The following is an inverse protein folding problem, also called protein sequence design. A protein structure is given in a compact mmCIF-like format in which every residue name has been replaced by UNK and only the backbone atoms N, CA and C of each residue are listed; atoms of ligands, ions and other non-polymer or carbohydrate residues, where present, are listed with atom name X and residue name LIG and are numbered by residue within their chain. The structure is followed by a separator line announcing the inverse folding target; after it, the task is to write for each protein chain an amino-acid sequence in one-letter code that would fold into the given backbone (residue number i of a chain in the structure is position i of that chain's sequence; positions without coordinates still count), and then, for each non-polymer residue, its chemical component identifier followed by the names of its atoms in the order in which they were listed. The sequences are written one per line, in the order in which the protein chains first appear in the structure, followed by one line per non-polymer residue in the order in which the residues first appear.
data_IF_049612635822
#
_entry.id   IF_049612635822
#
_cell.length_a   1.000
_cell.length_b   1.000
_cell.length_c   1.000
_cell.angle_alpha   90.00
_cell.angle_beta   90.00
_cell.angle_gamma   90.00
#
_symmetry.space_group_name_H-M   'P 1'
#
loop_
_entity.id
_entity.type
_entity.pdbx_description
1 polymer ?
#
# COMPACT_ATOMS: atom_id res chain seq x y z
N UNK A 1 -17.24 -16.64 -3.66
CA UNK A 1 -17.43 -15.45 -2.70
C UNK A 1 -17.90 -15.68 -1.72
N UNK A 2 -17.18 -14.51 -0.66
CA UNK A 2 -16.91 -14.33 1.05
C UNK A 2 -17.97 -13.58 1.55
N UNK A 3 -18.85 -14.13 2.47
CA UNK A 3 -20.08 -13.46 3.18
C UNK A 3 -19.32 -12.65 4.03
N UNK A 4 -20.09 -11.61 4.35
CA UNK A 4 -19.03 -10.46 5.15
C UNK A 4 -20.43 -9.97 6.17
N UNK A 5 -19.98 -9.12 7.20
CA UNK A 5 -21.01 -9.49 8.26
C UNK A 5 -22.75 -8.08 7.32
N UNK A 6 -23.42 -8.56 8.54
CA UNK A 6 -24.71 -7.79 7.79
C UNK A 6 -25.22 -8.63 6.41
N UNK A 7 -25.26 -9.39 5.82
CA UNK A 7 -25.73 -10.54 4.61
C UNK A 7 -24.94 -9.56 3.46
N UNK A 8 -23.98 -8.80 3.17
CA UNK A 8 -23.06 -8.53 2.46
C UNK A 8 -22.26 -9.70 1.53
N UNK A 9 -21.78 -9.54 0.99
CA UNK A 9 -20.95 -10.47 -0.10
C UNK A 9 -19.72 -9.84 -0.80
N UNK A 10 -18.20 -10.18 -1.14
CA UNK A 10 -17.07 -9.82 -1.50
C UNK A 10 -16.76 -11.11 -2.55
N UNK A 11 -16.81 -10.32 -3.67
CA UNK A 11 -15.88 -11.39 -4.71
C UNK A 11 -14.61 -10.90 -4.68
N UNK A 12 -14.27 -12.28 -5.37
CA UNK A 12 -12.70 -12.44 -4.83
C UNK A 12 -12.32 -12.80 -6.10
N UNK A 13 -11.00 -13.21 -6.92
CA UNK A 13 -10.21 -13.39 -7.85
C UNK A 13 -8.38 -13.54 -7.55
N UNK A 14 -8.60 -14.78 -6.83
CA UNK A 14 -6.99 -14.94 -6.66
C UNK A 14 -6.20 -15.27 -8.28
N UNK A 15 -6.72 -15.82 -9.22
CA UNK A 15 -6.11 -15.59 -10.50
C UNK A 15 -5.84 -14.42 -11.04
N UNK A 16 -6.30 -13.81 -10.39
CA UNK A 16 -6.29 -11.78 -10.98
C UNK A 16 -5.07 -11.33 -9.97
N UNK A 17 -5.18 -11.63 -8.68
CA UNK A 17 -3.94 -11.45 -8.10
C UNK A 17 -2.86 -11.54 -8.49
N UNK A 18 -2.54 -13.11 -9.00
CA UNK A 18 -0.80 -13.52 -9.35
C UNK A 18 -0.88 -13.00 -10.79
N UNK A 19 -1.31 -12.37 -11.28
CA UNK A 19 -1.36 -11.92 -13.28
C UNK A 19 -0.40 -10.91 -12.40
N UNK A 20 -1.45 -9.59 -11.38
CA UNK A 20 -0.73 -8.49 -11.20
C UNK A 20 0.29 -8.44 -10.69
N UNK A 21 1.22 -9.46 -9.90
CA UNK A 21 1.95 -9.83 -9.05
C UNK A 21 3.83 -10.19 -9.68
N UNK A 22 2.88 -11.06 -11.06
CA UNK A 22 4.53 -12.08 -11.69
C UNK A 22 5.49 -11.02 -11.85
N UNK A 23 5.76 -9.77 -12.17
CA UNK A 23 6.46 -8.87 -12.60
C UNK A 23 7.29 -8.13 -11.71
N UNK A 24 6.56 -8.21 -9.82
CA UNK A 24 7.13 -7.48 -9.23
C UNK A 24 8.48 -8.45 -8.53
N UNK A 25 9.15 -8.97 -9.11
CA UNK A 25 10.67 -9.67 -8.72
C UNK A 25 11.86 -8.80 -9.10
N UNK A 26 12.28 -8.87 -8.23
CA UNK A 26 14.07 -8.30 -8.52
C UNK A 26 14.36 -9.48 -9.72
N UNK A 27 15.12 -9.03 -10.41
CA UNK A 27 15.32 -9.24 -11.55
C UNK A 27 14.84 -9.25 -12.62
N UNK A 28 13.64 -8.67 -12.80
CA UNK A 28 12.66 -8.59 -13.60
C UNK A 28 13.19 -7.19 -14.32
N UNK A 29 12.87 -6.94 -15.79
CA UNK A 29 13.60 -5.61 -16.21
C UNK A 29 12.25 -4.50 -15.50
N UNK A 30 11.24 -4.76 -16.07
CA UNK A 30 10.04 -4.21 -15.32
C UNK A 30 10.06 -3.71 -14.12
N UNK A 31 10.78 -4.52 -13.22
CA UNK A 31 11.09 -3.95 -11.78
C UNK A 31 12.18 -3.05 -11.56
N UNK A 32 13.15 -3.10 -12.38
CA UNK A 32 14.37 -2.30 -12.48
C UNK A 32 13.83 -1.00 -13.02
N UNK A 33 12.80 -1.24 -14.03
CA UNK A 33 12.62 0.53 -14.45
C UNK A 33 11.78 0.93 -13.75
N UNK A 34 11.11 0.58 -12.62
CA UNK A 34 9.97 1.03 -11.49
C UNK A 34 10.79 1.72 -10.58
N UNK A 35 11.75 0.79 -10.07
CA UNK A 35 13.24 1.23 -9.02
C UNK A 35 14.15 2.52 -10.05
N UNK A 36 13.92 2.11 -10.97
CA UNK A 36 15.28 3.63 -11.62
C UNK A 36 14.10 4.96 -11.90
N UNK A 37 12.80 4.21 -11.98
CA UNK A 37 12.00 5.59 -11.95
C UNK A 37 11.82 6.51 -10.74
N UNK A 38 11.40 5.38 -9.55
CA UNK A 38 11.28 6.26 -8.14
C UNK A 38 12.56 7.00 -7.66
N UNK A 39 13.71 6.79 -7.81
CA UNK A 39 15.25 6.80 -7.49
C UNK A 39 15.14 8.44 -8.74
N UNK A 40 15.25 8.53 -9.61
CA UNK A 40 14.74 9.56 -10.21
C UNK A 40 13.69 10.73 -9.82
N UNK A 41 12.44 10.40 -9.16
CA UNK A 41 11.61 10.87 -8.97
C UNK A 41 11.49 11.72 -7.21
N UNK A 42 12.62 10.91 -6.78
CA UNK A 42 13.17 11.33 -5.40
C UNK A 42 14.09 12.48 -5.47
N UNK A 43 15.16 12.21 -6.24
CA UNK A 43 16.35 13.09 -6.46
C UNK A 43 15.18 14.77 -7.19
N UNK A 44 14.29 14.13 -8.24
CA UNK A 44 13.84 15.63 -8.66
C UNK A 44 12.97 16.15 -7.34
N UNK A 45 12.21 15.72 -6.34
CA UNK A 45 11.19 16.19 -5.68
C UNK A 45 12.37 17.11 -4.78
N UNK A 46 13.88 16.06 -4.28
CA UNK A 46 14.56 16.38 -2.97
C UNK A 46 14.94 18.12 -3.56
N UNK A 47 15.73 17.51 -5.21
CA UNK A 47 16.13 19.45 -5.20
C UNK A 47 15.35 20.28 -5.31
N UNK A 48 14.15 20.34 -5.23
CA UNK A 48 13.11 21.23 -4.84
C UNK A 48 12.84 21.36 -3.42
N UNK A 49 13.06 20.94 -2.64
CA UNK A 49 13.08 20.99 -0.95
C UNK A 49 11.83 19.89 -0.57
N UNK A 50 11.02 18.96 -1.23
CA UNK A 50 10.22 18.07 -1.33
C UNK A 50 11.00 17.05 -0.58
N UNK A 51 9.90 16.37 -0.21
CA UNK A 51 10.12 14.98 0.27
C UNK A 51 9.21 13.44 -0.31
N UNK A 52 9.97 12.37 -0.81
CA UNK A 52 8.88 11.33 -1.23
C UNK A 52 8.43 10.17 -0.58
N UNK A 53 7.44 9.89 0.09
CA UNK A 53 6.36 8.74 0.57
C UNK A 53 6.12 7.95 -0.71
N UNK A 54 6.14 6.78 -0.43
CA UNK A 54 5.39 5.71 -1.29
C UNK A 54 4.46 4.89 -0.36
N UNK A 55 3.11 5.44 -1.04
CA UNK A 55 2.14 4.37 -0.12
C UNK A 55 1.83 3.06 -1.12
N UNK A 56 1.90 2.06 0.07
CA UNK A 56 1.01 0.81 -0.85
C UNK A 56 -0.21 0.48 -0.50
N UNK A 57 -1.27 1.10 -1.33
CA UNK A 57 -2.36 0.34 -1.25
C UNK A 57 -2.29 -1.18 -1.57
N UNK A 58 -3.25 -1.51 -1.09
CA UNK A 58 -3.87 -3.09 -1.17
C UNK A 58 -4.67 -3.20 -1.84
N UNK A 59 -4.18 -4.68 -2.45
CA UNK A 59 -5.41 -5.03 -3.49
C UNK A 59 -6.51 -5.90 -2.18
N UNK A 60 -7.83 -5.98 -2.66
CA UNK A 60 -8.34 -6.33 -2.28
C UNK A 60 -8.51 -7.96 -1.96
N UNK A 61 -7.74 -8.45 -3.04
CA UNK A 61 -7.63 -10.27 -2.53
C UNK A 61 -6.56 -10.23 -1.85
N UNK A 62 -5.85 -9.22 -1.12
CA UNK A 62 -4.43 -9.13 -0.28
C UNK A 62 -5.01 -9.04 0.93
N UNK A 63 -6.28 -8.27 1.50
CA UNK A 63 -7.16 -8.44 2.26
C UNK A 63 -7.94 -9.33 2.87
N UNK A 64 -8.77 -10.14 1.79
CA UNK A 64 -9.77 -10.52 2.48
C UNK A 64 -9.52 -12.24 1.58
N UNK A 65 -8.37 -12.68 1.27
CA UNK A 65 -8.23 -14.29 1.11
C UNK A 65 -7.72 -14.75 2.18
N UNK A 66 -7.27 -14.31 2.82
CA UNK A 66 -6.99 -14.55 4.64
C UNK A 66 -8.16 -15.19 4.94
N UNK A 67 -8.85 -14.74 5.11
CA UNK A 67 -10.12 -14.83 6.05
C UNK A 67 -11.01 -16.12 5.36
N UNK A 68 -10.45 -16.58 4.03
CA UNK A 68 -11.10 -17.89 3.32
C UNK A 68 -9.52 -19.25 3.59
N UNK A 69 -8.66 -18.61 4.18
CA UNK A 69 -7.42 -19.34 4.60
C UNK A 69 -6.39 -19.06 3.19
N UNK A 70 -6.31 -18.09 2.72
CA UNK A 70 -5.51 -18.05 1.50
C UNK A 70 -4.38 -17.49 1.46
N UNK A 71 -3.42 -17.78 1.31
CA UNK A 71 -2.30 -16.75 1.32
C UNK A 71 -1.46 -16.13 0.41
N UNK A 72 -2.13 -14.92 0.24
CA UNK A 72 -2.20 -14.10 -1.13
C UNK A 72 -0.34 -13.23 -1.38
N UNK A 73 0.34 -13.36 -2.40
CA UNK A 73 1.40 -12.73 -2.60
C UNK A 73 1.04 -11.20 -2.63
N UNK A 74 1.84 -10.36 -2.23
CA UNK A 74 1.24 -8.90 -2.39
C UNK A 74 3.49 -8.44 -2.45
N UNK A 75 3.42 -7.54 -3.84
CA UNK A 75 4.41 -7.08 -4.61
C UNK A 75 5.03 -6.12 -3.29
N UNK A 76 4.42 -5.43 -2.65
CA UNK A 76 4.91 -4.55 -1.44
C UNK A 76 6.19 -4.90 -0.88
N UNK A 77 6.32 -6.44 -0.40
CA UNK A 77 7.16 -6.38 0.43
C UNK A 77 8.59 -6.50 -0.50
N UNK A 78 8.31 -7.48 -1.65
CA UNK A 78 9.85 -6.86 -2.67
C UNK A 78 10.27 -5.01 -2.84
N UNK A 79 9.25 -4.90 -3.77
CA UNK A 79 9.52 -2.95 -4.01
C UNK A 79 9.74 -2.82 -2.28
N UNK A 80 9.08 -3.01 -1.57
CA UNK A 80 9.25 -2.30 -0.08
C UNK A 80 10.35 -2.61 0.24
N UNK A 81 11.24 -3.19 0.54
CA UNK A 81 12.39 -3.81 0.71
C UNK A 81 13.54 -3.25 -0.09
N UNK A 82 13.16 -2.97 -1.62
CA UNK A 82 14.71 -2.32 -2.72
C UNK A 82 14.23 -1.03 -1.93
N UNK A 83 13.12 -0.21 -1.89
CA UNK A 83 12.83 1.37 -1.56
C UNK A 83 14.45 1.58 -0.28
N UNK A 84 13.03 0.39 0.72
CA UNK A 84 14.04 1.14 1.88
C UNK A 84 15.65 0.78 1.62
N UNK A 85 16.46 -0.17 1.19
CA UNK A 85 17.75 0.00 0.66
C UNK A 85 18.39 1.00 -0.34
N UNK A 86 17.37 1.67 -0.66
CA UNK A 86 17.38 3.17 -1.12
C UNK A 86 17.28 4.32 -0.49
N UNK A 87 16.96 4.48 1.01
CA UNK A 87 16.03 5.30 1.88
C UNK A 87 15.31 6.17 1.45
N UNK A 88 14.35 5.38 0.36
CA UNK A 88 13.17 5.81 0.29
C UNK A 88 12.10 5.66 0.98
N UNK A 89 11.56 6.99 1.81
CA UNK A 89 10.19 6.21 2.89
C UNK A 89 9.34 5.78 2.00
N UNK A 90 8.81 4.72 2.99
CA UNK A 90 7.44 3.76 2.36
C UNK A 90 6.12 4.35 3.74
N UNK A 91 5.09 3.68 2.76
CA UNK A 91 3.80 3.38 3.85
C UNK A 91 2.74 2.27 3.53
N UNK A 92 2.93 1.40 4.57
CA UNK A 92 2.35 0.16 4.10
C UNK A 92 0.93 0.29 4.87
N UNK A 93 -0.10 -0.55 4.26
CA UNK A 93 -1.67 0.04 4.55
C UNK A 93 -2.09 -1.60 5.13
N UNK A 94 -1.47 -2.37 4.60
CA UNK A 94 -1.76 -3.77 4.79
C UNK A 94 -2.35 -4.01 6.20
N UNK A 95 -1.36 -3.78 7.21
CA UNK A 95 -1.64 -3.88 8.87
C UNK A 95 -2.99 -3.17 8.82
N UNK A 96 -3.38 -1.77 8.65
CA UNK A 96 -4.37 -1.35 9.18
C UNK A 96 -5.78 -2.02 8.31
N UNK A 97 -5.55 -1.73 6.92
CA UNK A 97 -6.59 -3.04 6.14
C UNK A 97 -7.29 -3.73 7.28
N UNK A 98 -6.58 -4.85 7.27
CA UNK A 98 -6.31 -5.94 7.82
C UNK A 98 -7.10 -5.95 9.28
N UNK A 99 -6.46 -4.87 10.33
CA UNK A 99 -7.09 -4.78 11.30
C UNK A 99 -8.87 -4.11 11.14
N UNK A 100 -9.07 -3.28 10.45
CA UNK A 100 -10.15 -2.83 10.10
C UNK A 100 -11.27 -4.07 9.62
N UNK A 101 -10.63 -4.88 8.62
CA UNK A 101 -11.73 -5.86 8.22
C UNK A 101 -11.79 -7.18 9.32
N UNK A 102 -11.11 -7.29 9.81
CA UNK A 102 -11.13 -7.98 11.20
C UNK A 102 -12.27 -7.50 12.38
N UNK A 103 -12.27 -6.48 12.77
CA UNK A 103 -13.15 -5.69 13.05
C UNK A 103 -14.93 -5.35 12.50
N UNK A 104 -14.88 -6.00 11.01
CA UNK A 104 -16.14 -6.07 10.43
C UNK A 104 -16.04 -5.49 9.62
N UNK A 105 -15.68 -4.21 9.34
CA UNK A 105 -15.68 -3.73 8.27
C UNK A 105 -15.57 -3.96 6.73
N UNK A 106 -16.58 -3.49 6.05
CA UNK A 106 -16.11 -3.75 4.35
C UNK A 106 -15.26 -2.52 3.87
N UNK A 107 -13.85 -3.19 3.34
CA UNK A 107 -13.25 -1.80 2.91
C UNK A 107 -13.12 -1.78 1.48
N UNK A 108 -13.69 -2.60 0.83
CA UNK A 108 -14.06 -2.47 -1.18
C UNK A 108 -15.52 -2.93 -1.32
N UNK A 109 -15.71 -2.34 -2.65
CA UNK A 109 -16.86 -2.64 -3.21
C UNK A 109 -16.90 -4.01 -3.44
N UNK A 110 -18.02 -4.80 -3.56
CA UNK A 110 -18.39 -6.28 -4.06
C UNK A 110 -17.72 -6.55 -4.73
N UNK A 111 -17.94 -6.15 -5.77
CA UNK A 111 -17.25 -6.71 -7.40
C UNK A 111 -16.32 -5.78 -7.73
N UNK A 112 -15.97 -4.62 -7.43
CA UNK A 112 -14.99 -3.91 -7.82
C UNK A 112 -13.26 -4.12 -7.10
N UNK A 113 -12.61 -3.94 -7.37
CA UNK A 113 -11.06 -3.81 -7.18
C UNK A 113 -10.88 -3.00 -5.80
N UNK A 114 -11.14 -1.78 -6.30
CA UNK A 114 -10.73 -0.70 -5.39
C UNK A 114 -11.21 -0.77 -4.36
N UNK A 115 -11.11 0.15 -3.42
CA UNK A 115 -11.79 0.59 -1.78
C UNK A 115 -12.91 1.50 -2.27
N UNK A 116 -13.52 1.47 -0.75
CA UNK A 116 -14.68 1.72 -1.00
C UNK A 116 -14.60 3.44 -0.07
N UNK A 117 -15.52 3.97 0.31
CA UNK A 117 -15.57 5.45 1.00
C UNK A 117 -14.84 4.94 2.44
N UNK A 118 -15.05 3.85 2.99
CA UNK A 118 -14.56 3.62 4.35
C UNK A 118 -13.43 3.34 3.74
N UNK A 119 -12.86 2.65 3.11
CA UNK A 119 -11.94 2.13 2.32
C UNK A 119 -10.40 3.54 2.35
N UNK A 120 -10.70 4.28 1.51
CA UNK A 120 -10.40 6.10 1.11
C UNK A 120 -10.23 6.74 2.68
N UNK A 121 -11.07 6.99 3.17
CA UNK A 121 -10.67 7.29 4.39
C UNK A 121 -10.09 6.66 5.57
N UNK A 122 -10.09 5.58 5.59
CA UNK A 122 -8.39 4.66 5.96
C UNK A 122 -7.27 5.03 5.95
N UNK A 123 -6.99 4.91 3.95
CA UNK A 123 -5.87 5.63 3.60
C UNK A 123 -5.66 7.11 3.84
N UNK A 124 -6.55 7.85 3.78
CA UNK A 124 -6.66 9.37 4.43
C UNK A 124 -5.84 9.38 5.52
N UNK A 125 -6.19 8.93 6.89
CA UNK A 125 -6.04 8.36 8.08
C UNK A 125 -4.67 8.22 8.48
N UNK A 126 -4.26 7.21 8.03
CA UNK A 126 -3.01 6.34 7.61
C UNK A 126 -2.09 7.03 6.91
N UNK A 127 -2.02 8.18 6.09
CA UNK A 127 -1.32 9.14 5.30
C UNK A 127 -0.88 10.73 6.41
N UNK A 128 -2.27 10.68 6.77
CA UNK A 128 -2.30 12.12 7.89
C UNK A 128 -1.56 11.54 8.64
N UNK A 129 -1.79 10.76 9.63
CA UNK A 129 -0.80 10.48 10.77
C UNK A 129 0.52 10.32 10.41
N UNK A 130 1.14 9.39 9.16
CA UNK A 130 2.13 9.63 8.69
C UNK A 130 2.73 10.68 9.10
N UNK A 131 2.60 11.61 7.96
CA UNK A 131 2.65 13.59 7.78
C UNK A 131 2.82 13.92 9.39
N UNK A 132 2.08 13.75 10.26
CA UNK A 132 1.96 14.54 11.33
C UNK A 132 3.57 14.06 12.09
N UNK A 133 3.66 12.46 11.98
CA UNK A 133 4.54 12.23 12.99
C UNK A 133 5.84 12.64 11.92
N UNK A 134 6.32 12.89 10.96
CA UNK A 134 7.20 13.37 10.25
C UNK A 134 7.51 14.80 10.35
N UNK A 135 6.79 15.54 10.26
CA UNK A 135 6.54 17.22 10.65
C UNK A 135 7.29 17.63 11.93
N UNK A 136 6.81 16.87 12.73
CA UNK A 136 7.39 16.80 14.73
C UNK A 136 8.97 16.48 14.32
N UNK A 137 9.89 15.85 13.30
CA UNK A 137 10.90 15.23 13.86
C UNK A 137 12.05 16.29 12.67
N UNK A 138 11.35 17.41 11.90
CA UNK A 138 12.13 18.12 11.31
C UNK A 138 12.67 19.53 12.28
N UNK A 139 13.90 19.52 12.28
CA UNK A 139 14.76 20.60 13.21
C UNK A 139 13.61 21.72 12.46
N UNK A 140 12.98 23.10 13.74
CA UNK A 140 12.87 24.41 13.20
C UNK A 140 13.96 25.02 12.47
N UNK A 141 13.17 25.76 11.27
CA UNK A 141 14.11 25.90 10.34
C UNK A 141 15.52 27.28 10.68
N UNK A 142 15.21 27.61 11.70
CA UNK A 142 16.33 28.96 12.34
C UNK A 142 17.12 28.35 13.24
N UNK A 143 17.99 27.79 13.61
CA UNK A 143 19.02 26.78 14.33
C UNK A 143 20.70 26.79 13.68
N UNK A 144 20.67 27.66 12.59
CA UNK A 144 21.96 27.84 12.15
C UNK A 144 22.73 29.51 12.14
#
# INVERSE_FOLDING_TARGET
MLQWGGGESIRLDAGYLDQLTANATPGNPVFALVMDSLLQLQRLVEADGGQLLVVFEPGKEVIYLPFTGGSPSHPSVAIGAALEQRNIATLQLIPAFRASAEAGNMLFFPTDGHPNALGYRLIAEQVAQWLARNEQESPPPDSQ
#
